data_IF_892366506821
#
_entry.id   IF_892366506821
#
_cell.length_a   1.000
_cell.length_b   1.000
_cell.length_c   1.000
_cell.angle_alpha   90.00
_cell.angle_beta   90.00
_cell.angle_gamma   90.00
#
_symmetry.space_group_name_H-M   'P 1'
#
loop_
_entity.id
_entity.type
_entity.pdbx_description
1 polymer ?
#
# COMPACT_ATOMS: atom_id res chain seq x y z
N UNK A 1 2.00 -13.62 -11.81
CA UNK A 1 0.09 -13.18 -11.47
C UNK A 1 0.50 -13.26 -10.23
N UNK A 2 -0.52 -11.95 -9.65
CA UNK A 2 -0.56 -11.36 -8.39
C UNK A 2 -1.73 -11.78 -7.71
N UNK A 3 -2.34 -12.25 -7.04
CA UNK A 3 -3.29 -12.45 -6.39
C UNK A 3 -4.27 -11.35 -5.14
N UNK A 4 -5.31 -11.39 -5.24
CA UNK A 4 -6.02 -10.58 -4.81
C UNK A 4 -7.36 -11.10 -4.07
N UNK A 5 -7.82 -11.30 -2.69
CA UNK A 5 -8.69 -11.47 -2.24
C UNK A 5 -9.86 -9.69 -2.05
N UNK A 6 -10.53 -10.16 -2.55
CA UNK A 6 -11.27 -8.71 -2.98
C UNK A 6 -12.51 -8.67 -2.19
N UNK A 7 -13.12 -7.70 -1.18
CA UNK A 7 -14.41 -7.45 -0.46
C UNK A 7 -14.93 -6.26 -0.88
N UNK A 8 -16.11 -6.01 -0.46
CA UNK A 8 -16.79 -4.60 -0.48
C UNK A 8 -16.43 -3.99 0.49
N UNK A 9 -16.34 -2.76 0.82
CA UNK A 9 -16.44 -1.59 2.08
C UNK A 9 -18.05 -1.49 2.26
N UNK A 10 -18.52 -0.57 2.96
CA UNK A 10 -19.66 -0.31 3.15
C UNK A 10 -20.53 0.72 2.36
N UNK A 11 -19.32 1.45 1.95
CA UNK A 11 -19.67 1.95 0.67
C UNK A 11 -19.64 1.49 -1.16
N UNK A 12 -19.08 0.03 -0.48
CA UNK A 12 -19.48 -0.82 -2.01
C UNK A 12 -18.00 -0.36 -3.09
N UNK A 13 -17.06 -0.08 -2.16
CA UNK A 13 -15.99 0.12 -2.63
C UNK A 13 -14.75 -1.70 -3.00
N UNK A 14 -14.48 -1.50 -4.23
CA UNK A 14 -13.49 -2.89 -3.99
C UNK A 14 -12.24 -2.54 -3.22
N UNK A 15 -11.99 -3.83 -2.02
CA UNK A 15 -11.34 -3.31 -0.93
C UNK A 15 -10.19 -4.58 -1.47
N UNK A 16 -9.01 -4.50 -0.95
CA UNK A 16 -8.04 -5.69 -0.87
C UNK A 16 -8.13 -6.33 0.36
N UNK A 17 -8.15 -7.50 0.82
CA UNK A 17 -8.10 -7.84 2.35
C UNK A 17 -8.61 -9.14 2.27
N UNK A 18 -7.94 -9.96 3.37
CA UNK A 18 -8.61 -11.62 3.39
C UNK A 18 -9.77 -11.88 4.40
N UNK A 19 -9.81 -11.24 5.28
CA UNK A 19 -10.49 -11.51 6.53
C UNK A 19 -12.06 -10.77 6.32
N UNK A 20 -12.69 -11.38 6.75
CA UNK A 20 -14.34 -10.38 6.70
C UNK A 20 -14.49 -9.45 8.14
N UNK A 21 -12.87 -9.33 9.25
CA UNK A 21 -12.95 -8.83 10.31
C UNK A 21 -11.55 -8.51 10.19
N UNK A 22 -11.24 -7.52 10.81
CA UNK A 22 -10.02 -7.09 11.70
C UNK A 22 -10.12 -6.25 12.77
N UNK A 23 -8.85 -6.51 13.47
CA UNK A 23 -8.68 -5.60 15.43
C UNK A 23 -8.11 -4.59 14.32
N UNK A 24 -9.00 -3.35 14.87
CA UNK A 24 -8.55 -1.61 15.09
C UNK A 24 -8.84 -0.78 15.73
N UNK A 25 -7.89 0.54 16.45
CA UNK A 25 -8.18 0.90 17.36
C UNK A 25 -9.15 2.30 16.59
N UNK A 26 -10.12 2.42 17.05
CA UNK A 26 -10.86 3.58 16.54
C UNK A 26 -10.87 5.11 17.50
N UNK A 27 -10.23 5.80 17.00
CA UNK A 27 -9.76 7.12 17.21
C UNK A 27 -10.20 8.56 17.46
N UNK A 28 -11.67 8.57 17.74
CA UNK A 28 -12.15 9.79 18.34
C UNK A 28 -11.85 10.71 19.54
N UNK A 29 -10.76 11.33 20.17
CA UNK A 29 -10.64 11.91 21.24
C UNK A 29 -10.63 11.47 22.85
N UNK A 30 -10.03 10.43 22.79
CA UNK A 30 -9.22 10.29 24.26
C UNK A 30 -7.94 9.25 24.13
N UNK A 31 -6.99 9.90 24.84
CA UNK A 31 -5.51 9.59 25.27
C UNK A 31 -5.65 8.12 25.88
N UNK A 32 -6.27 7.19 25.99
CA UNK A 32 -6.38 6.14 26.27
C UNK A 32 -7.05 4.86 25.73
N UNK A 33 -7.55 4.95 24.41
CA UNK A 33 -7.58 3.99 23.21
C UNK A 33 -6.76 2.76 23.07
N UNK A 34 -7.29 1.99 24.41
CA UNK A 34 -6.57 0.51 24.84
C UNK A 34 -6.84 -0.40 23.83
N UNK A 35 -7.94 -0.37 23.66
CA UNK A 35 -8.38 -2.10 23.22
C UNK A 35 -8.75 -1.80 21.72
N UNK A 36 -7.84 -2.76 21.06
CA UNK A 36 -8.76 -3.21 19.92
C UNK A 36 -10.07 -3.88 19.66
N UNK A 37 -10.97 -3.36 18.84
CA UNK A 37 -11.79 -3.95 18.62
C UNK A 37 -11.97 -4.54 17.26
N UNK A 38 -12.51 -5.82 17.82
CA UNK A 38 -12.89 -6.49 16.26
C UNK A 38 -14.04 -5.63 15.03
N UNK A 39 -13.81 -5.42 14.12
CA UNK A 39 -14.72 -5.11 13.23
C UNK A 39 -14.35 -5.35 11.96
N UNK A 40 -15.90 -5.19 11.33
CA UNK A 40 -15.99 -5.86 9.81
C UNK A 40 -15.64 -4.86 9.25
N UNK A 41 -15.16 -5.47 7.55
CA UNK A 41 -14.85 -4.68 6.75
C UNK A 41 -15.75 -3.49 5.96
N UNK A 42 -17.32 -4.76 5.94
CA UNK A 42 -18.13 -4.21 5.64
C UNK A 42 -18.82 -3.43 6.30
N UNK A 43 -18.20 -2.97 7.51
CA UNK A 43 -18.96 -1.80 8.63
C UNK A 43 -18.45 -0.29 8.67
N UNK A 44 -17.46 -0.12 7.46
CA UNK A 44 -16.45 1.06 6.98
C UNK A 44 -16.48 1.61 5.69
N UNK A 45 -17.05 3.06 5.39
CA UNK A 45 -16.48 2.93 4.13
C UNK A 45 -14.89 3.57 3.93
N UNK A 46 -14.71 3.52 2.61
CA UNK A 46 -13.50 3.47 2.36
C UNK A 46 -12.34 4.77 2.83
N UNK A 47 -12.83 5.83 3.20
CA UNK A 47 -12.62 7.07 3.60
C UNK A 47 -12.47 6.50 5.57
N UNK A 48 -13.73 5.78 6.24
CA UNK A 48 -13.21 5.48 7.51
C UNK A 48 -12.02 4.61 7.47
N UNK A 49 -11.83 3.43 6.61
CA UNK A 49 -10.65 2.55 6.89
C UNK A 49 -9.44 3.38 6.10
N UNK A 50 -9.17 4.70 5.60
CA UNK A 50 -8.30 5.06 5.72
C UNK A 50 -7.47 5.66 7.19
N UNK A 51 -8.79 6.15 7.95
CA UNK A 51 -8.69 6.83 9.09
C UNK A 51 -8.17 5.68 10.19
N UNK A 52 -8.44 4.67 9.93
CA UNK A 52 -8.24 3.31 11.10
C UNK A 52 -6.23 3.10 11.01
N UNK A 53 -6.55 2.94 12.30
CA UNK A 53 -5.02 2.18 12.44
C UNK A 53 -5.34 0.42 12.00
N UNK A 54 -5.30 0.48 11.46
CA UNK A 54 -5.62 -1.44 10.67
C UNK A 54 -3.97 -1.92 10.13
N UNK A 55 -3.06 -0.81 10.50
CA UNK A 55 -1.68 -1.44 10.44
C UNK A 55 -0.81 -2.22 11.81
N UNK A 56 -1.51 -3.60 12.09
CA UNK A 56 -1.39 -4.28 13.37
C UNK A 56 -0.25 -5.14 12.45
N UNK A 57 1.24 -4.62 11.97
CA UNK A 57 1.83 -5.18 12.36
C UNK A 57 2.79 -4.84 13.02
N UNK A 58 3.49 -4.83 13.80
CA UNK A 58 4.52 -4.80 14.75
C UNK A 58 5.55 -4.07 13.65
N UNK A 59 6.19 -3.15 13.71
CA UNK A 59 7.00 -2.61 13.03
C UNK A 59 8.15 -3.88 13.29
N UNK A 60 8.50 -4.77 11.45
CA UNK A 60 9.28 -5.62 11.81
C UNK A 60 10.43 -5.49 11.87
N UNK A 61 11.03 -6.30 13.25
CA UNK A 61 12.05 -5.54 13.75
C UNK A 61 13.32 -5.87 12.33
N UNK A 62 13.61 -4.72 11.76
CA UNK A 62 14.02 -4.85 10.62
C UNK A 62 15.34 -6.36 10.31
N UNK A 63 15.17 -6.67 9.82
CA UNK A 63 16.15 -8.47 10.01
C UNK A 63 17.42 -7.81 9.85
N UNK A 64 18.51 -8.07 10.92
CA UNK A 64 20.25 -7.31 10.54
C UNK A 64 20.32 -7.40 9.13
N UNK A 65 20.53 -8.13 8.29
CA UNK A 65 20.24 -8.23 6.34
C UNK A 65 19.60 -7.16 6.10
N UNK A 66 18.00 -6.55 6.49
CA UNK A 66 17.45 -5.68 5.88
C UNK A 66 17.87 -4.25 6.03
N UNK A 67 18.23 -4.22 7.55
CA UNK A 67 19.51 -2.98 8.04
C UNK A 67 20.34 -2.62 7.27
N UNK A 68 21.45 -3.95 7.40
CA UNK A 68 22.66 -3.13 6.37
C UNK A 68 22.52 -3.52 4.79
N UNK A 69 21.11 -4.09 3.86
CA UNK A 69 20.87 -3.28 2.65
C UNK A 69 20.69 -2.18 2.58
N UNK A 70 19.96 -1.72 3.29
CA UNK A 70 19.11 -0.32 3.87
C UNK A 70 20.37 0.65 3.75
N UNK A 71 21.59 0.57 4.89
CA UNK A 71 22.42 1.17 4.90
C UNK A 71 23.53 1.38 3.58
N UNK A 72 23.77 0.18 3.34
CA UNK A 72 24.63 0.49 1.92
C UNK A 72 24.09 0.07 0.83
N UNK A 73 22.62 -0.02 0.46
CA UNK A 73 22.29 0.43 -0.88
C UNK A 73 22.87 0.90 -2.09
N UNK A 74 23.39 2.57 -1.77
CA UNK A 74 23.90 2.75 -2.50
C UNK A 74 25.10 2.28 -2.99
N UNK A 75 26.24 1.98 -1.99
CA UNK A 75 27.28 0.94 -2.41
C UNK A 75 26.77 -0.42 -3.65
N UNK A 76 25.88 -0.73 -3.06
CA UNK A 76 25.38 -2.01 -3.95
C UNK A 76 25.03 -1.58 -4.93
N UNK A 77 24.25 -0.94 -5.31
CA UNK A 77 24.09 -0.37 -6.50
C UNK A 77 25.36 0.30 -7.46
N UNK A 78 25.97 1.15 -6.86
CA UNK A 78 27.22 1.09 -7.42
C UNK A 78 28.25 -0.08 -8.29
N UNK A 79 28.02 -0.87 -6.83
CA UNK A 79 28.90 -2.53 -7.77
C UNK A 79 28.11 -3.15 -8.63
N UNK A 80 26.43 -3.00 -8.90
CA UNK A 80 25.73 -3.07 -10.23
C UNK A 80 25.63 -2.29 -11.52
N UNK A 81 26.69 -1.28 -11.20
CA UNK A 81 26.92 -0.56 -12.36
C UNK A 81 27.95 -1.34 -13.46
N UNK A 82 27.92 -1.42 -14.30
CA UNK A 82 28.83 -1.51 -15.56
C UNK A 82 29.82 -1.32 -15.63
N UNK A 83 31.38 -1.26 -15.20
CA UNK A 83 32.41 -0.02 -15.35
C UNK A 83 32.33 0.49 -16.68
N UNK A 84 32.46 1.79 -16.78
CA UNK A 84 32.34 2.75 -17.79
C UNK A 84 33.34 2.24 -18.92
N UNK A 85 32.96 2.27 -20.09
CA UNK A 85 34.03 2.53 -20.96
C UNK A 85 34.90 3.09 -20.90
N UNK A 86 36.37 2.85 -21.02
CA UNK A 86 37.48 2.90 -20.62
C UNK A 86 38.08 3.75 -21.70
N UNK A 87 37.95 5.29 -21.44
CA UNK A 87 38.06 6.44 -23.02
C UNK A 87 39.48 6.07 -22.58
N UNK A 88 40.34 5.90 -23.65
CA UNK A 88 41.97 5.94 -23.78
C UNK A 88 42.35 8.12 -23.93
N UNK A 89 43.00 8.47 -22.91
CA UNK A 89 43.97 9.58 -23.42
C UNK A 89 43.49 11.00 -24.25
N UNK A 90 43.06 12.01 -23.96
CA UNK A 90 43.81 13.14 -23.71
C UNK A 90 43.26 14.32 -23.89
N UNK A 91 44.38 15.65 -22.96
CA UNK A 91 43.93 17.17 -23.33
C UNK A 91 42.59 18.05 -22.72
N UNK A 92 43.07 18.67 -21.51
CA UNK A 92 42.44 19.71 -21.01
C UNK A 92 42.44 20.55 -21.54
N UNK A 93 41.89 21.80 -21.59
CA UNK A 93 41.68 23.22 -20.88
C UNK A 93 40.78 23.54 -19.60
N UNK A 94 41.64 23.66 -18.91
CA UNK A 94 40.41 24.87 -17.87
C UNK A 94 40.89 26.44 -18.41
N UNK A 95 39.80 27.57 -17.90
CA UNK A 95 38.61 27.84 -16.94
C UNK A 95 37.94 28.84 -17.05
N UNK A 96 36.92 28.79 -16.51
CA UNK A 96 35.95 30.07 -15.69
C UNK A 96 34.69 29.86 -15.27
N UNK A 97 34.72 29.84 -13.85
CA UNK A 97 33.91 30.94 -13.27
C UNK A 97 32.15 31.46 -13.30
N UNK A 98 31.82 30.75 -12.51
CA UNK A 98 30.41 31.60 -12.49
C UNK A 98 29.70 30.99 -11.44
N UNK A 99 29.26 31.48 -10.03
CA UNK A 99 28.22 31.64 -9.36
C UNK A 99 27.62 30.24 -8.77
N UNK A 100 27.66 30.42 -6.89
CA UNK A 100 27.26 29.69 -6.43
C UNK A 100 25.79 29.25 -5.76
N UNK A 101 25.28 28.05 -5.20
CA UNK A 101 24.25 28.17 -3.97
C UNK A 101 24.92 26.77 -3.29
N UNK A 102 24.73 27.95 -2.64
CA UNK A 102 25.24 27.15 -1.10
C UNK A 102 23.77 26.83 -0.77
N UNK A 103 23.22 24.97 -0.67
CA UNK A 103 22.66 24.97 -0.17
C UNK A 103 22.27 24.60 1.42
N UNK A 104 21.70 25.79 2.17
CA UNK A 104 21.51 26.11 3.46
C UNK A 104 20.54 25.06 3.69
N UNK A 105 20.50 24.21 4.35
CA UNK A 105 19.37 23.69 5.14
C UNK A 105 18.69 24.28 5.86
N UNK A 106 18.11 25.16 5.52
CA UNK A 106 17.02 26.18 6.90
C UNK A 106 15.70 25.35 7.00
N UNK A 107 15.34 25.12 7.98
CA UNK A 107 13.81 24.61 7.97
C UNK A 107 12.95 24.94 7.26
N UNK A 108 12.25 24.39 7.16
CA UNK A 108 10.75 24.09 6.96
C UNK A 108 9.56 23.04 6.29
N UNK A 109 9.19 22.37 6.99
CA UNK A 109 9.16 21.11 6.94
C UNK A 109 7.55 21.58 6.23
N UNK A 110 7.18 22.06 5.02
CA UNK A 110 6.09 21.79 4.26
C UNK A 110 5.55 20.19 3.78
N UNK A 111 4.94 19.26 4.78
CA UNK A 111 4.60 18.11 4.74
C UNK A 111 4.08 17.80 3.27
N UNK A 112 4.78 17.98 2.71
CA UNK A 112 5.04 17.36 1.07
C UNK A 112 4.96 15.96 1.16
N UNK A 113 3.75 14.83 1.90
CA UNK A 113 3.94 13.81 1.69
C UNK A 113 4.22 12.72 0.16
N UNK A 114 5.44 12.50 0.63
CA UNK A 114 5.53 11.67 -1.23
C UNK A 114 4.36 10.79 -1.77
N UNK A 115 4.16 11.15 -2.78
CA UNK A 115 2.92 9.84 -3.64
C UNK A 115 3.32 8.42 -3.12
N UNK A 116 4.44 7.90 -3.24
CA UNK A 116 4.56 7.36 -2.87
C UNK A 116 4.65 6.72 -1.09
N UNK A 117 4.11 7.39 -0.25
CA UNK A 117 4.34 7.03 0.99
C UNK A 117 2.59 7.43 0.79
N UNK A 118 1.73 8.09 0.48
CA UNK A 118 0.75 8.28 0.58
C UNK A 118 0.01 7.01 0.08
N UNK A 119 0.19 6.39 -1.25
CA UNK A 119 -0.30 5.03 -1.54
C UNK A 119 -0.15 3.77 -0.59
N UNK A 120 1.17 4.01 0.12
CA UNK A 120 1.56 3.01 1.40
C UNK A 120 0.38 3.44 1.94
N UNK A 121 0.27 4.30 2.80
CA UNK A 121 -1.04 5.09 3.51
C UNK A 121 -1.75 4.74 3.24
N UNK A 122 -2.83 5.15 2.12
CA UNK A 122 -3.91 4.60 1.95
C UNK A 122 -4.44 2.68 1.97
N UNK A 123 -5.71 2.61 2.64
CA UNK A 123 -6.12 1.02 2.71
C UNK A 123 -5.93 0.21 0.95
N UNK A 124 -5.96 -0.43 0.99
CA UNK A 124 -5.65 -1.20 -0.59
C UNK A 124 -7.04 -1.32 -1.15
N UNK A 125 -6.94 -0.82 -2.47
CA UNK A 125 -8.12 -0.81 -3.30
C UNK A 125 -7.73 -1.77 -4.78
N UNK A 126 -8.91 -2.25 -5.11
CA UNK A 126 -8.66 -2.57 -6.49
C UNK A 126 -8.31 -2.39 -7.51
N UNK A 127 -8.69 -0.71 -7.55
CA UNK A 127 -8.40 0.46 -8.66
C UNK A 127 -6.86 0.66 -8.24
N UNK A 128 -6.26 0.85 -7.36
CA UNK A 128 -4.85 1.48 -6.77
C UNK A 128 -4.14 0.12 -7.15
N UNK A 129 -4.51 -0.92 -7.63
CA UNK A 129 -3.55 -2.01 -7.99
C UNK A 129 -4.38 -2.14 -9.52
N UNK A 130 -5.03 -2.33 -9.93
CA UNK A 130 -4.67 -1.98 -11.76
C UNK A 130 -4.14 -0.19 -12.06
N UNK A 131 -3.92 0.60 -11.46
CA UNK A 131 -3.65 1.50 -11.93
C UNK A 131 -1.71 1.26 -11.42
N UNK A 132 -1.13 0.68 -10.79
CA UNK A 132 -0.10 0.69 -10.30
C UNK A 132 0.91 -0.60 -10.11
N UNK A 133 0.44 -1.90 -10.82
CA UNK A 133 0.37 -3.14 -10.92
C UNK A 133 0.88 -2.88 -12.53
N UNK A 134 2.22 -3.34 -13.31
CA UNK A 134 2.63 -3.30 -14.72
C UNK A 134 1.53 -3.89 -15.21
N UNK A 135 1.42 -3.37 -16.77
CA UNK A 135 0.42 -4.31 -17.21
C UNK A 135 0.87 -5.13 -17.74
N UNK A 136 2.21 -5.97 -17.68
CA UNK A 136 3.15 -7.54 -18.00
C UNK A 136 2.78 -8.00 -16.78
N UNK A 137 2.11 -7.85 -15.62
CA UNK A 137 1.81 -8.81 -14.45
C UNK A 137 0.24 -9.13 -14.36
N UNK A 138 -0.03 -10.18 -14.43
CA UNK A 138 -1.21 -10.65 -14.84
C UNK A 138 -1.95 -10.38 -12.99
N UNK A 139 -3.51 -10.77 -13.38
CA UNK A 139 -3.97 -10.71 -11.91
C UNK A 139 -5.19 -12.32 -12.14
N UNK A 140 -4.97 -12.28 -10.50
CA UNK A 140 -6.09 -13.68 -9.95
C UNK A 140 -6.47 -12.98 -8.95
N UNK A 141 -8.07 -12.79 -9.20
CA UNK A 141 -9.17 -11.92 -8.25
C UNK A 141 -9.73 -12.85 -7.66
N UNK A 142 -10.03 -13.02 -6.12
CA UNK A 142 -10.55 -13.78 -5.65
C UNK A 142 -11.82 -12.91 -5.17
N UNK A 143 -13.31 -13.20 -5.36
CA UNK A 143 -13.94 -12.18 -4.94
C UNK A 143 -14.76 -13.02 -3.67
N UNK A 144 -14.26 -12.25 -2.42
CA UNK A 144 -14.84 -12.97 -1.12
C UNK A 144 -16.15 -12.79 -1.22
N UNK A 145 -16.36 -14.28 -0.15
CA UNK A 145 -18.24 -14.45 -0.15
C UNK A 145 -18.62 -15.18 1.25
N UNK A 146 -19.32 -14.79 1.90
CA UNK A 146 -19.34 -15.51 3.49
C UNK A 146 -20.11 -16.73 3.28
N UNK A 147 -19.53 -17.87 3.01
CA UNK A 147 -19.91 -19.08 2.56
C UNK A 147 -20.09 -19.88 3.77
N UNK A 148 -19.37 -19.61 4.92
CA UNK A 148 -19.33 -20.69 6.31
C UNK A 148 -20.44 -20.60 7.36
N UNK A 149 -20.51 -21.25 8.17
CA UNK A 149 -21.59 -20.84 8.85
C UNK A 149 -21.43 -19.66 10.19
N UNK A 150 -20.02 -19.16 9.96
CA UNK A 150 -19.57 -18.43 11.22
C UNK A 150 -19.40 -17.18 10.64
N UNK A 151 -20.01 -16.99 9.12
CA UNK A 151 -19.77 -15.63 8.16
C UNK A 151 -21.48 -15.66 7.75
N UNK A 152 -21.93 -16.38 7.15
CA UNK A 152 -23.25 -16.74 6.58
C UNK A 152 -23.98 -15.25 7.42
N UNK A 153 -24.55 -14.87 8.30
CA UNK A 153 -24.65 -13.90 8.69
C UNK A 153 -24.60 -12.32 8.01
N UNK A 154 -23.74 -12.23 7.32
CA UNK A 154 -22.94 -11.31 6.52
C UNK A 154 -23.34 -11.70 5.05
N UNK A 155 -24.25 -12.42 4.93
CA UNK A 155 -24.59 -12.04 3.52
C UNK A 155 -25.96 -11.69 3.64
N UNK A 156 -26.55 -11.32 4.52
CA UNK A 156 -28.01 -10.29 4.27
C UNK A 156 -27.01 -8.57 4.80
N UNK A 157 -26.09 -8.66 4.28
CA UNK A 157 -25.12 -7.25 4.33
C UNK A 157 -25.21 -6.46 2.68
N UNK A 158 -25.94 -5.47 2.97
CA UNK A 158 -26.06 -4.41 1.18
C UNK A 158 -24.73 -4.71 0.34
N UNK A 159 -23.34 -4.75 1.21
CA UNK A 159 -22.52 -5.10 0.32
C UNK A 159 -22.60 -6.34 -0.39
N UNK A 160 -23.18 -7.32 0.28
CA UNK A 160 -22.64 -9.08 0.08
C UNK A 160 -23.82 -9.26 -1.27
N UNK A 161 -25.21 -8.50 -0.73
CA UNK A 161 -26.34 -8.52 -1.60
C UNK A 161 -25.47 -7.89 -3.23
N UNK A 162 -25.11 -7.12 -3.39
CA UNK A 162 -24.61 -6.86 -4.94
C UNK A 162 -23.57 -7.82 -5.08
N UNK A 163 -22.89 -8.01 -5.07
CA UNK A 163 -21.90 -9.71 -4.96
C UNK A 163 -22.72 -11.18 -5.22
N UNK A 164 -23.60 -10.84 -4.85
CA UNK A 164 -24.47 -11.97 -5.04
C UNK A 164 -25.40 -11.97 -6.18
N UNK A 165 -26.09 -10.55 -6.74
CA UNK A 165 -26.70 -10.57 -8.31
C UNK A 165 -25.21 -10.67 -8.94
N UNK A 166 -24.52 -10.19 -8.79
CA UNK A 166 -23.52 -10.41 -9.79
C UNK A 166 -22.48 -11.70 -10.32
N UNK A 167 -22.43 -12.84 -9.12
CA UNK A 167 -22.29 -13.92 -8.96
C UNK A 167 -23.74 -14.70 -9.59
N UNK A 168 -24.66 -14.78 -9.53
CA UNK A 168 -25.97 -15.56 -10.10
C UNK A 168 -25.65 -14.87 -11.58
N UNK A 169 -25.56 -13.62 -11.96
CA UNK A 169 -25.74 -13.52 -13.45
C UNK A 169 -24.41 -14.33 -13.98
N UNK A 170 -23.31 -14.16 -13.56
CA UNK A 170 -22.11 -14.61 -14.18
C UNK A 170 -22.37 -16.16 -14.34
N UNK A 171 -23.27 -17.08 -13.73
CA UNK A 171 -23.60 -18.57 -13.97
C UNK A 171 -24.66 -18.51 -14.74
N UNK A 172 -24.79 -17.95 -15.37
CA UNK A 172 -26.49 -17.87 -16.33
C UNK A 172 -25.62 -17.59 -17.82
N UNK A 173 -24.49 -17.05 -17.80
CA UNK A 173 -23.46 -17.10 -18.71
C UNK A 173 -22.58 -18.18 -19.21
#
# INVERSE_FOLDING_TARGET
MIEFDVQLSRDRVPVIYHDFFFHAKLGHRVLHATMMSKMGLHDLTLAQLNQVEWRHCSQPNPSRLRSLLRKHWLSILALAQPPPPSLSSSVQPRPSNSNGTKYVTTGGSCDSVSPMQALCDAFPTLRLAFDHVPLHVGFNIEIKYPADNSTRHLTALPSFEVLSFSLKLAQIF
#
